data_IF_354129522131
#
_entry.id   IF_354129522131
#
_cell.length_a   1.000
_cell.length_b   1.000
_cell.length_c   1.000
_cell.angle_alpha   90.00
_cell.angle_beta   90.00
_cell.angle_gamma   90.00
#
_symmetry.space_group_name_H-M   'P 1'
#
loop_
_entity.id
_entity.type
_entity.pdbx_description
1 polymer ?
#
# COMPACT_ATOMS: atom_id res chain seq x y z
N UNK A 1 1.05 13.58 -13.37
CA UNK A 1 0.92 12.49 -13.87
C UNK A 1 1.12 11.27 -12.96
N UNK A 2 2.56 11.33 -12.73
CA UNK A 2 2.69 10.11 -11.16
C UNK A 2 2.07 10.41 -10.13
N UNK A 3 1.99 11.56 -9.37
CA UNK A 3 0.77 11.78 -8.03
C UNK A 3 -0.34 11.08 -8.33
N UNK A 4 -1.06 11.26 -9.40
CA UNK A 4 -2.07 10.48 -10.05
C UNK A 4 -2.07 9.06 -9.83
N UNK A 5 -1.49 9.21 -10.31
CA UNK A 5 -1.56 7.28 -10.51
C UNK A 5 -1.07 6.40 -9.39
N UNK A 6 -0.47 7.03 -8.51
CA UNK A 6 0.05 6.70 -6.93
C UNK A 6 -1.03 6.52 -6.44
N UNK A 7 -1.79 7.79 -6.12
CA UNK A 7 -2.89 8.30 -5.39
C UNK A 7 -4.22 7.07 -5.99
N UNK A 8 -4.27 6.89 -7.29
CA UNK A 8 -5.21 5.57 -7.87
C UNK A 8 -4.78 4.79 -6.99
N UNK A 9 -3.40 4.41 -7.03
CA UNK A 9 -3.21 2.68 -6.95
C UNK A 9 -2.90 2.58 -5.18
N UNK A 10 -2.93 3.46 -4.48
CA UNK A 10 -3.20 4.02 -2.66
C UNK A 10 -4.99 3.36 -2.84
N UNK A 11 -5.91 4.13 -3.30
CA UNK A 11 -7.36 3.98 -3.40
C UNK A 11 -7.49 2.34 -3.44
N UNK A 12 -6.68 1.83 -4.69
CA UNK A 12 -7.37 0.83 -4.64
C UNK A 12 -6.18 -0.34 -5.90
N UNK A 13 -5.34 -0.87 -5.65
CA UNK A 13 -4.24 -1.63 -5.92
C UNK A 13 -4.77 -2.28 -7.52
N UNK A 14 -4.08 -1.32 -8.60
CA UNK A 14 -4.70 -1.50 -9.86
C UNK A 14 -4.90 -0.58 -10.09
N UNK A 15 -5.42 0.41 -10.05
CA UNK A 15 -6.16 1.76 -10.67
C UNK A 15 -5.34 2.50 -11.20
N UNK A 16 -3.90 2.53 -11.04
CA UNK A 16 -2.81 3.45 -11.62
C UNK A 16 -2.48 2.83 -12.63
N UNK A 17 -2.29 1.30 -12.84
CA UNK A 17 -2.01 0.50 -13.81
C UNK A 17 -3.18 0.59 -15.12
N UNK A 18 -4.40 0.68 -14.28
CA UNK A 18 -5.73 1.19 -15.41
C UNK A 18 -5.41 2.97 -15.96
N UNK A 19 -5.09 3.70 -15.46
CA UNK A 19 -5.04 5.00 -15.50
C UNK A 19 -3.39 4.63 -16.72
N UNK A 20 -2.48 4.10 -16.81
CA UNK A 20 -1.31 3.94 -17.24
C UNK A 20 -1.81 3.03 -18.76
N UNK A 21 -2.73 2.40 -19.01
CA UNK A 21 -3.48 1.67 -19.94
C UNK A 21 -2.94 0.47 -19.80
N UNK A 22 -2.07 -0.29 -18.66
CA UNK A 22 -1.78 -1.47 -18.94
C UNK A 22 -2.80 -2.67 -18.06
N UNK A 23 -3.72 -2.71 -19.07
CA UNK A 23 -5.23 -3.38 -18.16
C UNK A 23 -4.81 -4.89 -17.80
N UNK A 24 -3.83 -5.97 -18.21
CA UNK A 24 -3.43 -7.17 -17.83
C UNK A 24 -3.02 -6.99 -16.40
N UNK A 25 -2.10 -6.11 -16.18
CA UNK A 25 -1.61 -5.69 -14.75
C UNK A 25 -2.45 -5.07 -13.84
N UNK A 26 -3.18 -3.89 -14.43
CA UNK A 26 -4.17 -3.46 -13.84
C UNK A 26 -5.28 -5.15 -12.95
N UNK A 27 -5.70 -5.58 -14.37
CA UNK A 27 -7.02 -6.69 -13.39
C UNK A 27 -6.22 -7.62 -12.28
N UNK A 28 -5.30 -8.11 -12.80
CA UNK A 28 -3.94 -8.93 -12.31
C UNK A 28 -3.76 -8.60 -10.71
N UNK A 29 -4.21 -7.04 -10.47
CA UNK A 29 -3.41 -6.57 -9.67
C UNK A 29 -4.96 -6.19 -8.23
N UNK A 30 -6.06 -6.02 -9.05
CA UNK A 30 -7.42 -5.86 -8.75
C UNK A 30 -7.55 -7.26 -8.37
N UNK A 31 -7.80 -8.65 -9.04
CA UNK A 31 -8.19 -9.95 -8.02
C UNK A 31 -6.93 -9.99 -6.67
N UNK A 32 -5.45 -9.97 -7.27
CA UNK A 32 -4.84 -10.70 -6.32
C UNK A 32 -5.08 -9.42 -4.54
N UNK A 33 -5.28 -8.32 -4.96
CA UNK A 33 -5.37 -7.26 -4.48
C UNK A 33 -6.72 -7.71 -2.91
N UNK A 34 -7.95 -7.98 -4.05
CA UNK A 34 -9.17 -8.53 -3.68
C UNK A 34 -8.96 -9.88 -2.42
N UNK A 35 -8.05 -10.94 -2.96
CA UNK A 35 -7.93 -12.64 -2.45
C UNK A 35 -6.98 -11.96 -1.33
N UNK A 36 -5.79 -11.75 -1.36
CA UNK A 36 -5.33 -10.70 0.23
C UNK A 36 -5.82 -10.12 1.08
N UNK A 37 -6.47 -9.12 0.37
CA UNK A 37 -7.82 -8.46 1.33
C UNK A 37 -9.00 -9.54 2.69
N UNK A 38 -9.34 -10.16 1.83
CA UNK A 38 -10.14 -10.95 1.83
C UNK A 38 -9.73 -12.52 2.85
N UNK A 39 -8.46 -12.65 2.33
CA UNK A 39 -8.02 -14.03 3.33
C UNK A 39 -6.91 -12.98 4.43
N UNK A 40 -6.59 -11.84 4.69
CA UNK A 40 -6.50 -11.29 6.08
C UNK A 40 -7.51 -10.53 6.67
N UNK A 41 -8.61 -10.12 5.93
CA UNK A 41 -9.62 -9.41 7.15
C UNK A 41 -9.25 -8.37 7.07
N UNK A 42 -8.11 -7.63 6.04
CA UNK A 42 -7.93 -6.36 6.16
C UNK A 42 -8.95 -5.33 6.37
N UNK A 43 -9.80 -4.81 5.23
CA UNK A 43 -11.02 -4.17 5.57
C UNK A 43 -11.79 -4.40 7.05
N UNK A 44 -12.30 -5.38 7.14
CA UNK A 44 -12.99 -6.01 8.53
C UNK A 44 -12.06 -5.26 9.74
N UNK A 45 -10.70 -5.47 9.68
CA UNK A 45 -9.87 -5.01 10.90
C UNK A 45 -9.72 -3.72 10.57
N UNK A 46 -9.96 -2.70 9.68
CA UNK A 46 -9.38 -1.52 9.36
C UNK A 46 -10.94 -0.73 9.68
N UNK A 47 -12.08 -1.33 9.86
CA UNK A 47 -13.67 -1.08 9.95
C UNK A 47 -13.85 -1.03 11.36
N UNK A 48 -13.11 -2.04 12.18
CA UNK A 48 -13.16 -2.17 12.92
C UNK A 48 -12.32 -1.09 14.31
N UNK A 49 -10.88 -0.75 13.59
CA UNK A 49 -10.22 -0.10 14.00
C UNK A 49 -10.46 1.18 13.94
N UNK A 50 -10.95 1.61 12.88
CA UNK A 50 -11.55 3.23 13.09
C UNK A 50 -12.76 3.64 13.72
N UNK A 51 -12.94 2.31 14.32
CA UNK A 51 -15.16 2.35 15.00
C UNK A 51 -13.91 2.50 16.40
N UNK A 52 -12.96 2.67 17.40
CA UNK A 52 -12.32 2.66 18.21
C UNK A 52 -12.62 1.13 19.03
N UNK A 53 -12.89 0.07 17.81
CA UNK A 53 -12.83 -1.60 18.41
C UNK A 53 -11.69 -1.81 18.02
N UNK A 54 -10.19 -1.54 18.78
CA UNK A 54 -8.73 -2.08 18.41
C UNK A 54 -8.25 -2.96 18.73
N UNK A 55 -8.86 -3.71 19.79
CA UNK A 55 -8.35 -5.33 19.98
C UNK A 55 -9.13 -6.53 19.29
N UNK A 56 -10.53 -6.22 18.64
CA UNK A 56 -11.29 -7.00 17.67
C UNK A 56 -10.81 -6.77 16.32
N UNK A 57 -9.88 -5.47 16.48
CA UNK A 57 -9.42 -5.39 14.81
C UNK A 57 -8.40 -6.17 14.84
N UNK A 58 -7.48 -6.39 15.97
CA UNK A 58 -5.95 -7.43 15.81
C UNK A 58 -6.73 -8.74 15.71
N UNK A 59 -7.81 -9.07 16.00
CA UNK A 59 -8.30 -10.84 16.61
C UNK A 59 -8.80 -11.20 15.42
N UNK A 60 -9.23 -10.27 14.54
CA UNK A 60 -9.45 -10.86 13.72
C UNK A 60 -8.57 -10.75 11.75
N UNK A 61 -7.60 -9.93 11.92
CA UNK A 61 -6.70 -10.10 11.30
C UNK A 61 -5.92 -11.63 11.27
N UNK A 62 -6.31 -12.47 10.15
CA UNK A 62 -5.29 -13.37 9.79
C UNK A 62 -3.61 -12.75 9.09
N UNK A 63 -3.10 -12.94 9.88
CA UNK A 63 -1.69 -12.07 10.27
C UNK A 63 -0.72 -13.24 8.99
N UNK A 64 -0.86 -14.27 8.63
CA UNK A 64 -0.58 -15.01 7.35
C UNK A 64 -0.58 -14.27 6.24
N UNK A 65 -1.73 -13.58 5.96
CA UNK A 65 -1.84 -13.00 4.58
C UNK A 65 -1.44 -12.01 4.95
N UNK A 66 -1.44 -10.90 6.14
CA UNK A 66 -1.43 -9.79 6.20
C UNK A 66 0.01 -8.83 6.11
N UNK A 67 0.62 -9.97 6.70
CA UNK A 67 2.32 -10.03 6.21
C UNK A 67 3.01 -9.91 4.83
N UNK A 68 2.07 -10.26 3.81
CA UNK A 68 2.32 -10.17 2.11
C UNK A 68 1.61 -9.05 2.18
N UNK A 69 0.65 -8.13 2.49
CA UNK A 69 0.24 -6.78 2.41
C UNK A 69 1.12 -5.81 1.89
N UNK A 70 2.01 -5.67 2.76
CA UNK A 70 2.89 -4.29 2.69
C UNK A 70 3.81 -4.36 1.51
N UNK A 71 4.50 -5.42 1.32
CA UNK A 71 5.47 -5.91 0.39
C UNK A 71 4.38 -5.58 -1.19
N UNK A 72 3.33 -6.49 -1.11
CA UNK A 72 2.48 -6.18 -2.57
C UNK A 72 2.10 -4.94 -2.81
N UNK A 73 1.50 -4.09 -1.71
CA UNK A 73 1.58 -2.71 -1.98
C UNK A 73 1.95 -2.12 -2.24
N UNK A 74 3.56 -2.05 -1.59
CA UNK A 74 4.43 -0.73 -2.55
C UNK A 74 4.90 -0.82 -4.08
N UNK A 75 4.83 -2.66 -4.09
CA UNK A 75 5.02 -3.01 -5.78
C UNK A 75 4.05 -2.83 -6.57
N UNK A 76 2.74 -2.69 -6.18
CA UNK A 76 1.69 -2.10 -7.39
C UNK A 76 1.82 -0.55 -7.42
N UNK A 77 2.07 0.57 -5.99
CA UNK A 77 1.79 1.62 -5.99
C UNK A 77 3.73 1.99 -6.95
N UNK A 78 4.87 1.14 -6.56
CA UNK A 78 5.65 1.08 -7.54
C UNK A 78 5.84 1.33 -8.87
N UNK A 79 5.39 0.42 -9.14
CA UNK A 79 5.08 -0.05 -10.44
C UNK A 79 4.13 1.20 -11.34
N UNK A 80 2.72 1.30 -10.87
CA UNK A 80 1.90 2.53 -11.11
C UNK A 80 2.58 3.94 -11.67
N UNK A 81 3.79 3.95 -10.42
CA UNK A 81 4.51 5.60 -10.39
C UNK A 81 5.57 5.22 -11.88
N UNK A 82 6.39 4.35 -11.44
CA UNK A 82 7.62 3.85 -12.41
C UNK A 82 6.78 4.02 -14.27
N UNK A 83 5.80 3.52 -14.50
CA UNK A 83 5.13 3.24 -15.59
C UNK A 83 4.06 4.67 -16.21
N UNK A 84 4.67 5.71 -15.75
CA UNK A 84 3.85 7.14 -16.31
C UNK A 84 4.96 7.81 -17.10
N UNK A 85 6.27 7.98 -16.88
CA UNK A 85 7.07 8.90 -17.71
C UNK A 85 8.38 8.02 -17.05
N UNK A 86 9.55 7.92 -18.30
CA UNK A 86 10.95 7.14 -17.76
C UNK A 86 11.43 8.06 -16.73
N UNK A 87 12.08 7.77 -16.06
CA UNK A 87 13.03 8.49 -14.74
C UNK A 87 14.43 8.15 -14.76
N UNK A 88 15.31 8.71 -15.03
CA UNK A 88 16.80 8.51 -14.51
C UNK A 88 17.42 8.26 -13.07
N UNK A 89 16.52 9.15 -11.69
CA UNK A 89 16.76 8.76 -11.10
C UNK A 89 15.79 7.83 -10.49
N UNK A 90 16.88 6.88 -9.61
CA UNK A 90 15.93 6.18 -8.89
C UNK A 90 16.00 5.91 -7.32
N UNK A 91 16.63 6.94 -7.23
CA UNK A 91 17.17 7.48 -5.30
C UNK A 91 15.48 7.29 -4.54
N UNK A 92 14.25 7.42 -5.31
CA UNK A 92 12.96 7.90 -4.87
C UNK A 92 12.36 6.87 -4.83
N UNK A 93 13.21 5.56 -4.83
CA UNK A 93 12.37 3.77 -4.42
C UNK A 93 12.97 3.52 -3.26
N UNK A 94 13.72 4.19 -2.43
CA UNK A 94 14.74 3.75 -0.80
C UNK A 94 13.00 4.40 -0.39
N UNK A 95 12.52 5.44 -0.33
CA UNK A 95 11.27 5.71 0.22
C UNK A 95 9.99 4.43 -0.12
N UNK A 96 9.94 4.12 -0.70
CA UNK A 96 8.81 2.84 -1.12
C UNK A 96 9.18 1.56 -0.56
N UNK A 97 10.40 1.51 -0.86
CA UNK A 97 11.56 0.31 0.54
C UNK A 97 11.49 0.48 2.09
N UNK A 98 11.12 1.54 2.33
CA UNK A 98 11.17 1.84 3.86
C UNK A 98 9.51 1.97 4.29
N UNK A 99 8.65 2.46 3.49
CA UNK A 99 7.18 2.58 3.38
C UNK A 99 6.93 0.60 3.65
N UNK A 100 7.36 -0.38 2.79
CA UNK A 100 7.50 -2.06 2.58
C UNK A 100 7.80 -2.21 4.28
N UNK A 101 9.06 -2.12 4.53
CA UNK A 101 9.51 -2.47 5.77
C UNK A 101 8.74 -1.72 6.87
N UNK A 102 8.46 -0.60 7.37
CA UNK A 102 7.59 0.06 8.21
C UNK A 102 6.57 -0.85 8.04
N UNK A 103 5.76 -0.74 7.22
CA UNK A 103 4.58 -2.05 7.08
C UNK A 103 4.46 -3.24 7.75
N UNK A 104 5.68 -3.93 7.26
CA UNK A 104 5.66 -5.18 8.20
C UNK A 104 6.41 -5.19 9.50
N UNK A 105 7.38 -4.15 9.58
CA UNK A 105 7.38 -4.20 11.12
C UNK A 105 6.28 -3.80 12.11
N UNK A 106 5.19 -2.86 11.55
CA UNK A 106 4.10 -2.10 11.83
C UNK A 106 3.23 -3.59 12.19
N UNK A 107 2.62 -4.47 11.36
CA UNK A 107 1.98 -5.65 11.50
C UNK A 107 2.22 -5.93 12.53
N UNK A 108 3.45 -6.93 12.88
CA UNK A 108 4.47 -7.39 13.96
C UNK A 108 3.79 -6.86 14.94
N UNK A 109 4.43 -5.54 15.27
CA UNK A 109 4.50 -4.76 16.47
C UNK A 109 2.80 -4.06 16.71
N UNK A 110 1.67 -4.76 15.75
CA UNK A 110 0.90 -3.67 15.89
C UNK A 110 -0.03 -3.91 17.16
N UNK A 111 0.21 -4.55 18.24
CA UNK A 111 -0.80 -4.50 19.50
C UNK A 111 -0.21 -3.29 20.41
N UNK A 112 0.63 -2.68 20.09
CA UNK A 112 1.71 -1.38 20.90
C UNK A 112 1.42 -0.22 19.68
N UNK A 113 0.48 -0.26 18.67
CA UNK A 113 -0.16 0.74 18.25
C UNK A 113 -1.11 1.11 18.66
N UNK A 114 -1.52 2.52 19.31
CA UNK A 114 -3.10 3.08 19.48
C UNK A 114 -4.40 2.86 18.77
N UNK A 115 -3.84 2.88 17.44
CA UNK A 115 -5.17 2.57 16.60
C UNK A 115 -3.80 1.93 14.88
N UNK A 116 -3.74 0.30 15.53
CA UNK A 116 -2.77 -0.39 14.49
C UNK A 116 -3.15 -0.03 13.23
N UNK A 117 -4.23 -0.77 12.58
CA UNK A 117 -4.24 -1.06 11.05
C UNK A 117 -4.62 0.31 10.47
N UNK A 118 -4.46 0.95 11.12
CA UNK A 118 -5.16 2.70 10.53
C UNK A 118 -3.56 3.20 10.22
N UNK A 119 -2.82 3.13 11.63
CA UNK A 119 -1.60 3.91 11.79
C UNK A 119 -0.58 3.72 10.68
N UNK A 120 -0.70 2.16 10.71
CA UNK A 120 0.21 1.04 9.76
C UNK A 120 0.18 1.63 7.93
N UNK A 121 -1.47 1.45 7.85
CA UNK A 121 -1.36 1.86 6.34
C UNK A 121 -1.93 3.07 5.94
N UNK A 122 -1.81 4.28 6.84
CA UNK A 122 -1.78 5.50 6.38
C UNK A 122 -0.23 6.14 6.12
N UNK A 123 1.05 5.26 7.32
CA UNK A 123 2.04 6.12 7.23
C UNK A 123 2.85 5.08 6.35
N UNK A 124 2.49 3.87 5.48
CA UNK A 124 2.48 3.71 4.56
C UNK A 124 2.32 4.36 3.22
N UNK A 125 1.22 4.96 2.88
CA UNK A 125 0.53 5.86 2.05
C UNK A 125 1.53 6.98 2.05
N UNK A 126 1.65 7.61 3.21
CA UNK A 126 2.53 9.26 3.22
C UNK A 126 3.86 8.69 3.16
N UNK A 127 4.89 7.56 3.11
CA UNK A 127 5.86 7.31 2.82
C UNK A 127 6.14 7.09 1.22
N UNK A 128 5.14 6.69 0.75
CA UNK A 128 4.86 6.12 -0.88
C UNK A 128 4.79 7.32 -1.40
N UNK A 129 4.14 8.65 -0.99
CA UNK A 129 3.66 9.54 -1.81
C UNK A 129 4.62 10.78 -1.75
N UNK A 130 5.88 10.42 -0.59
CA UNK A 130 6.54 11.58 0.01
C UNK A 130 7.85 10.96 -1.46
N UNK A 131 7.99 9.40 -1.64
CA UNK A 131 8.79 8.87 -2.90
C UNK A 131 8.13 9.42 -4.03
N UNK A 132 7.02 9.36 -4.35
CA UNK A 132 6.28 9.92 -5.50
C UNK A 132 5.83 11.31 -5.63
N UNK A 133 6.60 12.33 -4.91
CA UNK A 133 6.73 13.61 -4.81
C UNK A 133 8.05 13.71 -5.31
N UNK A 134 9.12 12.80 -4.51
CA UNK A 134 10.78 13.00 -4.83
C UNK A 134 11.41 12.61 -6.44
N UNK A 135 10.47 11.41 -6.52
CA UNK A 135 10.47 11.67 -7.75
C UNK A 135 9.76 12.34 -9.38
N UNK A 136 8.89 12.88 -8.82
CA UNK A 136 8.24 14.03 -10.10
C UNK A 136 9.17 15.81 -9.97
N UNK A 137 9.80 15.59 -8.75
CA UNK A 137 10.52 16.97 -8.97
C UNK A 137 11.72 16.75 -9.18
N UNK A 138 12.75 15.34 -9.60
CA UNK A 138 13.92 15.35 -10.07
C UNK A 138 13.89 14.90 -11.51
N UNK A 139 12.74 15.01 -12.37
CA UNK A 139 12.52 14.79 -13.57
C UNK A 139 11.74 15.47 -14.32
#
# INVERSE_FOLDING_TARGET
>A
MRIRTALLSIVMPGLGQLFNRQYIKSITFLIIEHSINRLSHLNQALYLDMNGLHKEALSVVNYEFAMFYPGFYVLVVLDAVMNTKETKDTKFIYWFILSGLLGTVGIIYSRFIPIPVFTVGFSMAVLMLIGTIHCSKNN
#
